data_IF_521814789091
#
_entry.id   IF_521814789091
#
_cell.length_a   1.000
_cell.length_b   1.000
_cell.length_c   1.000
_cell.angle_alpha   90.00
_cell.angle_beta   90.00
_cell.angle_gamma   90.00
#
_symmetry.space_group_name_H-M   'P 1'
#
loop_
_entity.id
_entity.type
_entity.pdbx_description
1 polymer ?
#
# COMPACT_ATOMS: atom_id res chain seq x y z
N UNK A 1 18.68 13.59 -3.99
CA UNK A 1 19.90 14.43 -2.79
C UNK A 1 18.68 14.68 -1.72
N UNK A 2 18.52 14.41 -0.71
CA UNK A 2 18.09 14.94 1.04
C UNK A 2 19.18 16.17 1.47
N UNK A 3 18.79 17.16 1.40
CA UNK A 3 19.88 18.31 2.19
C UNK A 3 19.96 18.09 3.25
N UNK A 4 21.37 17.78 4.08
CA UNK A 4 21.57 17.27 5.45
C UNK A 4 21.46 18.26 6.30
N UNK A 5 21.05 19.20 6.21
CA UNK A 5 20.97 20.30 6.91
C UNK A 5 19.67 20.79 7.76
N UNK A 6 18.59 19.83 7.87
CA UNK A 6 17.23 19.91 8.37
C UNK A 6 17.83 19.39 10.31
N UNK A 7 17.95 20.19 11.03
CA UNK A 7 18.34 20.09 12.09
C UNK A 7 17.02 19.67 12.95
N UNK A 8 16.60 18.79 14.21
CA UNK A 8 15.23 18.16 14.41
C UNK A 8 14.97 18.98 15.43
N UNK A 9 15.18 20.53 15.12
CA UNK A 9 14.11 21.89 15.54
C UNK A 9 12.81 21.58 15.14
N UNK A 10 11.53 21.94 16.02
CA UNK A 10 10.26 22.74 15.40
C UNK A 10 9.53 22.79 14.51
N UNK A 11 8.52 22.44 14.17
CA UNK A 11 7.71 22.62 13.11
C UNK A 11 8.29 23.73 12.47
N UNK A 12 8.75 24.27 11.20
CA UNK A 12 9.17 25.74 10.83
C UNK A 12 7.69 25.86 10.43
N UNK A 13 6.59 25.34 10.09
CA UNK A 13 4.82 25.74 10.18
C UNK A 13 4.16 24.92 11.11
N UNK A 14 3.23 26.04 11.50
CA UNK A 14 1.68 25.74 12.12
C UNK A 14 0.90 25.78 10.61
N UNK A 15 -0.20 25.03 10.52
CA UNK A 15 -1.59 25.52 10.04
C UNK A 15 -2.25 24.07 9.75
N UNK A 16 -3.22 24.15 8.87
CA UNK A 16 -4.00 23.01 8.71
C UNK A 16 -4.92 23.53 7.43
N UNK A 17 -5.30 22.75 6.38
CA UNK A 17 -6.41 22.50 5.21
C UNK A 17 -7.82 22.02 6.27
N UNK A 18 -8.43 23.03 6.43
CA UNK A 18 -9.80 23.10 7.30
C UNK A 18 -10.51 22.31 6.36
N UNK A 19 -10.66 23.05 4.87
CA UNK A 19 -11.96 22.50 3.82
C UNK A 19 -11.23 22.22 2.20
N UNK A 20 -11.68 21.24 1.86
CA UNK A 20 -11.47 20.82 0.36
C UNK A 20 -12.90 20.81 -0.69
N UNK A 21 -13.24 21.73 -1.34
CA UNK A 21 -14.55 21.25 -2.33
C UNK A 21 -13.06 21.39 -4.29
N UNK A 22 -13.63 20.11 -4.47
CA UNK A 22 -12.74 20.40 -5.42
C UNK A 22 -13.24 20.85 -6.60
N UNK A 23 -14.30 21.59 -7.26
CA UNK A 23 -15.05 22.72 -7.69
C UNK A 23 -14.38 23.86 -7.79
N UNK A 24 -14.26 24.32 -6.11
CA UNK A 24 -14.10 25.47 -5.88
C UNK A 24 -12.41 25.76 -5.53
N UNK A 25 -12.10 24.88 -4.68
CA UNK A 25 -10.56 25.04 -4.18
C UNK A 25 -10.50 24.56 -3.08
N UNK A 26 -9.57 25.14 -2.03
CA UNK A 26 -8.76 24.41 -0.70
C UNK A 26 -9.10 25.71 -0.09
N UNK A 27 -9.02 25.61 1.24
CA UNK A 27 -9.33 26.56 2.40
C UNK A 27 -8.64 26.27 3.87
N UNK A 28 -7.93 27.37 4.10
CA UNK A 28 -7.27 26.52 5.77
C UNK A 28 -6.73 28.30 5.98
N UNK A 29 -5.63 27.30 6.66
CA UNK A 29 -4.65 28.73 7.08
C UNK A 29 -3.27 28.30 7.68
N UNK A 30 -2.07 28.76 7.33
CA UNK A 30 -0.90 28.74 7.95
C UNK A 30 0.04 30.07 7.97
N UNK A 31 0.97 29.43 9.18
CA UNK A 31 1.90 30.61 9.41
C UNK A 31 3.19 29.82 9.59
N UNK A 32 4.28 30.52 9.27
CA UNK A 32 5.75 30.39 9.86
C UNK A 32 5.21 30.07 11.33
N UNK A 33 6.86 29.60 11.77
CA UNK A 33 6.58 29.40 13.28
C UNK A 33 7.15 30.72 14.38
N UNK A 34 7.93 31.17 13.13
CA UNK A 34 8.53 32.28 13.63
C UNK A 34 7.50 33.72 13.42
N UNK A 35 6.77 33.99 14.17
CA UNK A 35 5.50 35.16 13.77
C UNK A 35 6.30 36.52 13.03
N UNK A 36 7.33 36.80 13.14
CA UNK A 36 8.31 37.67 12.75
C UNK A 36 8.43 37.31 10.90
N UNK A 37 7.96 36.65 10.69
CA UNK A 37 8.48 35.66 9.17
C UNK A 37 7.80 36.46 8.42
N UNK A 38 6.48 37.08 8.41
CA UNK A 38 5.46 37.38 7.89
C UNK A 38 4.75 36.80 7.07
N UNK A 39 3.61 36.69 5.86
CA UNK A 39 2.57 35.94 5.57
C UNK A 39 3.38 34.88 4.57
N UNK A 40 3.18 33.11 4.74
CA UNK A 40 3.82 32.46 4.21
C UNK A 40 2.78 32.16 2.39
N UNK A 41 2.99 31.45 1.87
CA UNK A 41 2.52 31.41 0.54
C UNK A 41 2.14 29.69 0.78
N UNK A 42 1.12 29.28 0.19
CA UNK A 42 0.42 28.24 -0.01
C UNK A 42 0.64 27.58 -1.45
N UNK A 43 1.28 26.30 -1.58
CA UNK A 43 1.44 25.86 -3.34
C UNK A 43 0.84 24.56 -2.96
N UNK A 44 -0.26 24.35 -3.98
CA UNK A 44 -0.23 23.25 -4.59
C UNK A 44 0.55 22.89 -5.81
N UNK A 45 1.33 21.44 -5.28
CA UNK A 45 2.06 21.20 -6.80
C UNK A 45 1.44 19.57 -6.42
N UNK A 46 1.31 18.64 -7.67
CA UNK A 46 1.52 17.76 -8.54
C UNK A 46 2.88 17.68 -9.12
N UNK A 47 3.25 16.81 -8.26
CA UNK A 47 4.52 16.04 -8.92
C UNK A 47 5.85 16.38 -9.27
N UNK A 48 5.88 17.72 -8.23
CA UNK A 48 6.29 18.82 -7.91
C UNK A 48 6.31 20.10 -9.01
N UNK A 49 5.62 19.76 -9.53
CA UNK A 49 4.58 21.11 -10.53
C UNK A 49 3.76 21.97 -9.78
N UNK A 50 3.97 23.01 -10.04
CA UNK A 50 2.82 24.07 -9.39
C UNK A 50 1.53 24.29 -9.97
N UNK A 51 1.13 24.03 -9.49
CA UNK A 51 -0.75 23.69 -9.60
C UNK A 51 -1.33 24.87 -9.48
N UNK A 52 -1.75 26.07 -8.34
CA UNK A 52 -2.27 26.54 -7.79
C UNK A 52 -1.27 27.67 -6.51
N UNK A 53 -1.29 28.49 -5.92
CA UNK A 53 -0.84 29.51 -4.96
C UNK A 53 -2.21 30.56 -4.58
N UNK A 54 -1.42 30.56 -3.16
CA UNK A 54 -2.39 31.63 -2.57
C UNK A 54 -1.52 31.84 -1.49
N UNK A 55 -1.53 33.37 -0.65
CA UNK A 55 -0.50 33.72 -0.05
C UNK A 55 -1.68 33.24 1.53
N UNK A 56 -1.28 33.08 2.76
CA UNK A 56 -2.04 33.39 3.61
C UNK A 56 -1.70 34.44 4.50
N UNK A 57 -2.68 35.21 4.00
CA UNK A 57 -2.70 36.54 4.71
C UNK A 57 -4.59 37.42 5.07
N UNK A 58 -5.05 36.40 4.82
CA UNK A 58 -6.67 36.97 4.41
C UNK A 58 -7.03 36.99 6.10
N UNK A 59 -7.81 37.58 6.65
CA UNK A 59 -8.61 38.00 8.39
C UNK A 59 -9.14 36.97 7.96
N UNK A 60 -9.55 36.13 9.43
CA UNK A 60 -10.84 34.70 9.81
C UNK A 60 -11.01 35.45 11.54
N UNK A 61 -12.17 35.49 11.62
CA UNK A 61 -12.54 35.57 12.92
C UNK A 61 -12.04 34.89 14.18
N UNK A 62 -11.93 33.47 13.94
CA UNK A 62 -12.13 32.53 14.71
C UNK A 62 -10.20 32.42 14.76
N UNK A 63 -9.40 32.78 13.78
CA UNK A 63 -7.71 32.53 14.16
C UNK A 63 -7.30 34.09 14.80
N UNK A 64 -8.43 35.33 14.49
CA UNK A 64 -8.11 36.70 15.32
C UNK A 64 -8.12 36.43 17.05
N UNK A 65 -9.28 35.71 17.17
CA UNK A 65 -9.84 35.41 18.45
C UNK A 65 -8.47 34.36 19.01
N UNK A 66 -7.89 33.87 18.57
CA UNK A 66 -6.66 32.55 18.85
C UNK A 66 -5.94 33.11 18.77
N UNK A 67 -5.39 34.50 18.35
CA UNK A 67 -4.35 35.57 18.51
C UNK A 67 -3.30 34.75 17.20
N UNK A 68 -4.08 34.18 16.03
CA UNK A 68 -3.23 34.00 14.71
C UNK A 68 -3.08 34.80 13.99
N UNK A 69 -3.91 36.33 13.79
CA UNK A 69 -3.72 36.94 13.26
C UNK A 69 -4.16 36.74 11.55
N UNK A 70 -4.00 37.56 10.69
CA UNK A 70 -4.67 37.22 8.91
C UNK A 70 -3.39 36.43 9.00
N UNK A 71 -4.34 34.88 8.79
CA UNK A 71 -3.16 33.72 8.32
C UNK A 71 -4.08 32.78 7.75
N UNK A 72 -5.11 33.13 7.25
CA UNK A 72 -6.20 32.23 6.40
C UNK A 72 -5.90 32.14 4.59
N UNK A 73 -6.35 31.42 4.36
CA UNK A 73 -6.14 31.28 2.52
C UNK A 73 -7.17 30.55 1.95
N UNK A 74 -7.62 30.78 0.76
CA UNK A 74 -8.40 30.74 -0.10
C UNK A 74 -7.61 30.48 -1.54
N UNK A 75 -7.39 28.72 -1.73
CA UNK A 75 -6.77 28.48 -3.33
C UNK A 75 -7.80 28.01 -4.05
N UNK A 76 -8.13 28.68 -5.29
CA UNK A 76 -8.67 27.83 -6.45
C UNK A 76 -8.12 27.17 -6.83
N UNK A 77 -8.77 25.98 -7.24
CA UNK A 77 -8.38 24.85 -8.39
C UNK A 77 -8.64 25.62 -9.82
N UNK A 78 -7.84 25.17 -10.75
CA UNK A 78 -7.79 25.13 -12.30
C UNK A 78 -9.24 24.94 -12.58
N UNK A 79 -9.61 25.45 -13.64
CA UNK A 79 -11.34 25.35 -14.21
C UNK A 79 -11.39 24.18 -14.44
N UNK A 80 -12.90 23.00 -14.57
CA UNK A 80 -12.61 21.49 -14.81
C UNK A 80 -12.20 20.62 -13.87
N UNK A 81 -11.85 21.24 -13.05
CA UNK A 81 -11.26 20.23 -11.71
C UNK A 81 -12.88 19.43 -11.27
N UNK A 82 -13.42 18.01 -11.60
CA UNK A 82 -14.41 17.43 -11.49
C UNK A 82 -13.86 16.90 -9.46
N UNK A 83 -14.72 16.19 -8.87
CA UNK A 83 -14.72 15.53 -7.60
C UNK A 83 -13.49 14.41 -7.89
N UNK A 84 -13.89 13.57 -8.60
CA UNK A 84 -13.29 12.37 -9.32
C UNK A 84 -11.52 12.72 -9.50
N UNK A 85 -11.75 13.94 -10.72
CA UNK A 85 -10.10 14.45 -10.94
C UNK A 85 -9.67 14.95 -9.65
N UNK A 86 -10.42 15.84 -8.77
CA UNK A 86 -9.26 16.14 -7.37
C UNK A 86 -8.99 14.42 -6.51
N UNK A 87 -10.15 13.76 -6.18
CA UNK A 87 -9.59 12.52 -5.66
C UNK A 87 -8.71 11.85 -6.32
N UNK A 88 -8.30 11.68 -7.71
CA UNK A 88 -7.22 11.08 -8.06
C UNK A 88 -5.54 12.03 -8.63
N UNK A 89 -5.70 13.72 -8.40
CA UNK A 89 -4.41 14.35 -7.94
C UNK A 89 -3.60 13.82 -6.71
N UNK A 90 -2.43 13.23 -6.57
CA UNK A 90 -1.88 13.17 -5.34
C UNK A 90 -1.08 14.85 -5.08
N UNK A 91 -2.15 15.62 -4.28
CA UNK A 91 -1.43 17.08 -4.41
C UNK A 91 -0.56 16.91 -2.88
N UNK A 92 0.24 17.51 -3.16
CA UNK A 92 0.97 18.05 -2.19
C UNK A 92 0.91 19.73 -1.81
N UNK A 93 0.80 19.83 -0.44
CA UNK A 93 0.42 21.35 0.06
C UNK A 93 1.99 22.11 0.81
N UNK A 94 2.26 22.33 -0.23
CA UNK A 94 4.44 23.15 0.09
C UNK A 94 3.78 24.41 0.79
N UNK A 95 4.53 24.75 1.91
CA UNK A 95 4.99 26.06 2.25
C UNK A 95 5.80 26.62 1.94
N UNK A 96 5.78 27.59 1.50
CA UNK A 96 6.85 28.86 1.24
C UNK A 96 7.04 30.08 1.85
N UNK A 97 8.02 30.66 2.15
CA UNK A 97 8.44 31.72 2.44
C UNK A 97 9.52 32.08 1.84
N UNK A 98 9.63 33.65 1.45
CA UNK A 98 10.57 33.86 0.22
C UNK A 98 10.99 33.30 -0.82
N UNK A 99 10.26 32.50 -1.26
CA UNK A 99 10.45 31.37 -2.50
C UNK A 99 10.98 29.98 -1.67
N UNK A 100 11.50 29.94 -0.69
CA UNK A 100 11.88 28.64 -0.04
C UNK A 100 10.89 27.87 0.42
N UNK A 101 11.47 26.21 0.62
CA UNK A 101 9.94 25.84 0.80
C UNK A 101 10.56 25.03 2.31
N UNK A 102 9.48 25.99 2.64
CA UNK A 102 10.03 25.89 4.87
C UNK A 102 8.91 24.38 5.19
N UNK A 103 7.84 24.33 4.86
CA UNK A 103 7.05 22.86 5.31
C UNK A 103 6.24 22.76 3.95
N UNK A 104 4.98 21.91 5.21
CA UNK A 104 3.61 21.08 4.21
C UNK A 104 2.32 20.70 5.20
N UNK A 105 1.73 21.42 4.56
CA UNK A 105 0.01 20.86 5.23
C UNK A 105 -0.18 19.53 4.97
N UNK A 106 -1.02 19.34 5.80
CA UNK A 106 -1.92 18.02 5.59
C UNK A 106 -2.97 18.17 6.17
N UNK A 107 -3.89 17.79 5.28
CA UNK A 107 -5.85 18.20 5.15
C UNK A 107 -5.73 17.93 6.87
N UNK A 108 -6.54 18.17 7.49
CA UNK A 108 -7.25 18.51 8.70
C UNK A 108 -8.02 17.18 8.98
N UNK A 109 -8.68 16.76 10.07
CA UNK A 109 -10.36 16.19 10.00
C UNK A 109 -11.24 16.73 9.22
N UNK A 110 -11.43 18.00 9.57
CA UNK A 110 -12.41 18.57 8.86
C UNK A 110 -12.37 18.48 7.57
N UNK A 111 -11.20 19.04 6.60
CA UNK A 111 -11.23 18.94 5.58
C UNK A 111 -11.67 17.97 4.58
N UNK A 112 -11.07 16.63 5.54
CA UNK A 112 -11.65 15.20 4.95
C UNK A 112 -13.10 14.94 5.27
N UNK A 113 -13.65 15.89 6.38
CA UNK A 113 -15.03 15.48 6.68
C UNK A 113 -16.08 16.84 5.53
N UNK A 114 -15.49 17.56 5.38
CA UNK A 114 -15.98 19.20 4.14
C UNK A 114 -15.67 19.02 3.00
N UNK A 115 -15.16 17.75 2.09
CA UNK A 115 -15.32 17.45 1.06
C UNK A 115 -16.61 17.49 0.13
N UNK A 116 -17.16 18.89 -0.26
CA UNK A 116 -18.22 18.75 -0.70
C UNK A 116 -18.45 17.80 -1.92
N UNK A 117 -19.20 16.83 -2.42
CA UNK A 117 -19.42 16.56 -4.01
C UNK A 117 -20.07 17.33 -4.14
N UNK A 118 -19.56 18.19 -5.27
CA UNK A 118 -19.64 19.18 -6.26
C UNK A 118 -20.68 18.11 -7.30
N UNK A 119 -21.54 17.60 -6.58
CA UNK A 119 -22.32 16.52 -7.91
C UNK A 119 -22.74 17.28 -9.56
N UNK A 120 -21.90 17.91 -10.29
CA UNK A 120 -22.33 18.44 -11.81
C UNK A 120 -22.78 17.54 -12.53
N UNK A 121 -23.19 17.65 -13.62
CA UNK A 121 -23.98 16.58 -14.51
C UNK A 121 -22.48 15.93 -15.46
N UNK A 122 -21.33 16.78 -15.25
CA UNK A 122 -19.96 15.92 -15.52
C UNK A 122 -19.40 15.05 -14.72
N UNK A 123 -19.53 15.19 -13.71
CA UNK A 123 -19.56 14.14 -12.33
C UNK A 123 -20.19 12.82 -12.45
N UNK A 124 -21.81 13.20 -13.21
CA UNK A 124 -22.69 11.84 -13.18
C UNK A 124 -21.93 10.91 -14.71
N UNK A 125 -21.75 11.57 -14.98
CA UNK A 125 -20.65 11.33 -16.73
C UNK A 125 -19.69 10.61 -16.60
N UNK A 126 -18.64 10.83 -15.78
CA UNK A 126 -17.68 10.61 -15.03
C UNK A 126 -18.00 9.60 -14.26
N UNK A 127 -19.16 8.73 -13.55
CA UNK A 127 -19.74 8.08 -12.33
C UNK A 127 -20.29 6.85 -13.83
N UNK A 128 -21.08 7.30 -14.29
CA UNK A 128 -21.20 6.53 -15.64
C UNK A 128 -20.19 5.81 -15.99
N UNK A 129 -19.28 6.07 -16.12
CA UNK A 129 -18.07 5.29 -17.10
C UNK A 129 -17.00 4.04 -15.74
N UNK A 130 -17.66 3.87 -14.88
CA UNK A 130 -17.03 3.35 -13.89
C UNK A 130 -17.61 1.99 -13.81
N UNK A 131 -17.21 0.91 -13.96
CA UNK A 131 -17.13 -0.58 -14.08
C UNK A 131 -18.33 -0.90 -12.64
N UNK A 132 -17.98 -0.26 -11.23
CA UNK A 132 -17.96 -0.92 -10.39
C UNK A 132 -19.35 -0.21 -9.83
N UNK A 133 -20.19 0.38 -10.50
CA UNK A 133 -21.00 1.39 -9.65
C UNK A 133 -21.74 1.45 -8.83
N UNK A 134 -22.21 0.08 -8.25
CA UNK A 134 -23.24 -0.61 -7.46
C UNK A 134 -22.30 -0.53 -6.25
N UNK A 135 -20.96 -1.08 -6.18
CA UNK A 135 -19.95 -0.99 -4.95
C UNK A 135 -19.36 0.11 -4.86
N UNK A 136 -19.29 1.46 -5.40
CA UNK A 136 -18.96 3.08 -5.43
C UNK A 136 -20.24 3.78 -5.03
N UNK A 137 -21.30 3.24 -5.18
CA UNK A 137 -22.45 3.62 -4.90
C UNK A 137 -22.64 3.26 -3.41
N UNK A 138 -22.49 1.87 -2.43
CA UNK A 138 -22.44 1.70 -1.58
C UNK A 138 -21.53 2.07 -0.06
N UNK A 139 -20.43 2.58 -1.23
CA UNK A 139 -19.36 3.57 -0.18
C UNK A 139 -19.58 4.97 0.01
N UNK A 140 -19.68 5.74 -0.99
CA UNK A 140 -19.85 6.66 -1.29
C UNK A 140 -21.20 6.98 0.12
N UNK A 141 -22.20 5.86 -0.06
CA UNK A 141 -23.10 5.63 0.96
C UNK A 141 -22.70 5.87 2.14
N UNK A 142 -21.89 5.19 2.38
CA UNK A 142 -20.58 4.68 3.97
C UNK A 142 -19.56 6.32 4.17
N UNK A 143 -19.52 6.71 3.18
CA UNK A 143 -19.10 7.79 3.57
C UNK A 143 -19.75 8.93 4.24
N UNK A 144 -21.30 9.29 3.49
CA UNK A 144 -22.04 10.02 4.16
C UNK A 144 -23.26 9.26 5.12
N UNK A 145 -22.72 7.97 5.22
CA UNK A 145 -23.42 7.67 6.63
C UNK A 145 -23.09 8.26 7.78
N UNK A 146 -21.65 8.32 8.15
CA UNK A 146 -21.43 9.05 9.27
C UNK A 146 -21.61 10.36 9.44
N UNK A 147 -22.26 10.27 10.85
CA UNK A 147 -23.72 11.03 11.48
C UNK A 147 -23.52 12.57 11.21
N UNK A 148 -22.21 13.50 10.54
CA UNK A 148 -22.34 14.58 10.26
C UNK A 148 -22.51 15.12 8.66
N UNK A 149 -23.25 14.25 8.23
CA UNK A 149 -24.17 14.56 6.53
C UNK A 149 -25.12 13.87 6.25
N UNK A 150 -26.32 13.71 7.24
CA UNK A 150 -27.54 13.39 6.93
C UNK A 150 -28.51 14.44 5.91
N UNK A 151 -28.21 16.33 5.73
CA UNK A 151 -29.16 16.71 5.36
C UNK A 151 -28.64 16.21 3.65
N UNK A 152 -27.50 16.20 3.15
CA UNK A 152 -26.31 16.04 2.05
C UNK A 152 -26.79 14.61 1.29
N UNK A 153 -26.99 13.62 2.50
CA UNK A 153 -27.45 11.92 1.90
C UNK A 153 -28.62 12.12 1.69
N UNK A 154 -30.05 12.90 1.39
CA UNK A 154 -30.79 12.80 1.13
C UNK A 154 -30.86 13.43 -0.38
N UNK A 155 -29.97 14.62 -0.71
CA UNK A 155 -30.08 14.69 -2.10
C UNK A 155 -28.70 13.80 -3.13
N UNK A 156 -28.18 13.10 -2.37
CA UNK A 156 -27.38 11.94 -2.55
C UNK A 156 -27.91 10.68 -3.38
N UNK A 157 -28.96 10.26 -2.45
CA UNK A 157 -29.65 9.26 -2.74
C UNK A 157 -31.12 9.92 -3.95
N UNK A 158 -31.17 11.18 -3.75
CA UNK A 158 -32.24 11.34 -5.15
C UNK A 158 -31.21 11.46 -6.02
N UNK A 159 -29.93 11.59 -5.93
CA UNK A 159 -28.93 11.87 -7.23
C UNK A 159 -28.81 10.29 -8.00
N UNK A 160 -28.26 9.87 -6.51
CA UNK A 160 -27.92 8.56 -7.61
C UNK A 160 -29.15 7.22 -7.73
N UNK A 161 -30.62 7.99 -7.14
CA UNK A 161 -31.70 7.40 -7.70
C UNK A 161 -31.74 7.93 -9.52
N UNK A 162 -31.34 9.21 -9.59
CA UNK A 162 -31.57 9.81 -10.95
C UNK A 162 -30.65 9.65 -11.88
N UNK A 163 -29.05 9.24 -11.00
CA UNK A 163 -28.60 8.64 -12.13
C UNK A 163 -28.13 7.26 -12.31
N UNK A 164 -28.99 6.50 -11.42
CA UNK A 164 -29.14 4.89 -11.96
C UNK A 164 -30.33 4.69 -13.15
N UNK A 165 -31.52 5.68 -12.69
CA UNK A 165 -32.35 5.97 -13.97
C UNK A 165 -31.98 6.46 -15.31
N UNK A 166 -31.06 7.16 -15.23
CA UNK A 166 -29.61 7.82 -16.64
C UNK A 166 -29.35 6.70 -17.24
N UNK A 167 -28.51 6.18 -16.53
CA UNK A 167 -27.40 5.46 -16.87
C UNK A 167 -28.14 4.13 -17.56
N UNK A 168 -29.11 3.66 -16.84
CA UNK A 168 -29.40 2.01 -17.19
C UNK A 168 -29.79 1.78 -18.96
N UNK A 169 -29.70 2.99 -19.47
CA UNK A 169 -29.97 3.19 -21.03
C UNK A 169 -28.36 3.00 -21.96
N UNK A 170 -27.50 3.15 -21.02
CA UNK A 170 -26.24 3.93 -22.09
C UNK A 170 -25.00 2.79 -21.91
N UNK A 171 -24.68 1.48 -20.82
CA UNK A 171 -23.88 1.10 -20.99
C UNK A 171 -23.93 -0.31 -21.84
N UNK A 172 -23.12 -0.75 -22.28
CA UNK A 172 -22.88 -2.16 -23.24
C UNK A 172 -22.04 -2.96 -22.29
N UNK A 173 -22.48 -4.05 -21.81
CA UNK A 173 -21.41 -4.92 -21.05
C UNK A 173 -20.12 -5.75 -22.24
N UNK A 174 -19.58 -4.82 -21.83
CA UNK A 174 -18.16 -5.45 -22.22
C UNK A 174 -17.10 -4.74 -23.24
N UNK A 175 -16.63 -3.27 -22.84
CA UNK A 175 -16.18 -2.52 -23.09
C UNK A 175 -14.84 -2.41 -22.53
N UNK A 176 -14.00 -2.70 -23.70
CA UNK A 176 -12.24 -2.04 -22.66
C UNK A 176 -12.30 -0.56 -22.30
N UNK A 177 -11.73 -0.46 -20.86
CA UNK A 177 -11.58 1.06 -20.94
C UNK A 177 -11.18 1.69 -21.81
N UNK A 178 -11.59 2.37 -22.66
CA UNK A 178 -10.79 3.75 -23.55
C UNK A 178 -10.00 4.44 -22.31
N UNK A 179 -8.65 4.72 -22.90
CA UNK A 179 -7.67 5.31 -23.18
C UNK A 179 -7.58 6.92 -22.45
N UNK A 180 -9.30 7.40 -22.49
CA UNK A 180 -9.51 8.41 -21.49
C UNK A 180 -10.22 8.77 -20.36
N UNK A 181 -9.90 7.68 -19.40
CA UNK A 181 -10.56 7.58 -17.99
C UNK A 181 -9.14 8.26 -17.46
N UNK A 182 -9.80 9.40 -17.03
CA UNK A 182 -8.59 10.29 -16.29
C UNK A 182 -8.10 9.25 -15.19
N UNK A 183 -6.69 9.44 -14.82
CA UNK A 183 -6.63 8.84 -13.53
C UNK A 183 -6.92 9.67 -12.49
N UNK A 184 -7.31 8.81 -11.37
CA UNK A 184 -7.94 9.13 -10.24
C UNK A 184 -6.78 9.97 -9.11
N UNK A 185 -7.09 11.15 -8.85
CA UNK A 185 -6.52 12.19 -8.00
C UNK A 185 -6.46 12.43 -6.92
N UNK A 186 -5.28 11.79 -5.64
CA UNK A 186 -5.97 12.11 -4.16
C UNK A 186 -5.04 12.91 -3.30
N UNK A 187 -5.30 13.16 -2.52
CA UNK A 187 -4.45 14.24 -1.78
C UNK A 187 -3.84 13.44 -0.74
N UNK A 188 -2.09 14.13 -0.60
CA UNK A 188 -1.24 13.55 0.13
C UNK A 188 -1.79 13.51 1.36
N UNK A 189 -1.44 12.56 2.45
CA UNK A 189 -2.00 12.84 3.76
C UNK A 189 -3.72 12.38 4.11
N UNK A 190 -4.18 12.44 2.70
CA UNK A 190 -5.83 11.88 3.06
C UNK A 190 -5.99 10.47 3.66
N UNK A 191 -6.67 10.21 4.82
CA UNK A 191 -6.99 9.09 5.41
C UNK A 191 -8.01 8.25 4.88
N UNK A 192 -7.99 7.47 4.99
CA UNK A 192 -9.64 6.62 4.48
C UNK A 192 -10.15 6.81 5.82
N UNK A 193 -12.02 6.82 5.53
CA UNK A 193 -12.69 6.73 6.43
C UNK A 193 -12.63 6.24 7.84
N UNK A 194 -11.90 4.59 7.64
CA UNK A 194 -11.68 4.29 9.22
C UNK A 194 -10.12 4.32 9.60
N UNK A 195 -9.67 5.65 9.42
CA UNK A 195 -8.53 6.08 9.11
C UNK A 195 -7.09 4.68 9.38
N UNK A 196 -7.75 3.84 8.86
CA UNK A 196 -6.53 2.58 8.26
C UNK A 196 -5.62 2.28 7.23
N UNK A 197 -5.81 3.60 6.38
CA UNK A 197 -5.00 3.85 5.43
C UNK A 197 -5.23 4.91 5.10
N UNK A 198 -3.46 5.72 4.39
CA UNK A 198 -3.41 6.74 4.03
C UNK A 198 -2.76 7.15 2.54
N UNK A 199 -2.86 8.23 2.08
CA UNK A 199 -2.90 8.86 0.89
C UNK A 199 -0.70 9.26 1.12
N UNK A 200 -0.21 8.75 -0.12
CA UNK A 200 1.35 8.86 -0.05
C UNK A 200 1.51 9.52 -1.16
N UNK A 201 3.02 10.19 -1.26
CA UNK A 201 3.37 10.86 -2.84
C UNK A 201 3.54 10.29 -3.66
N UNK A 202 2.75 10.18 -4.61
CA UNK A 202 2.07 10.23 -5.99
C UNK A 202 1.68 8.89 -6.39
N UNK A 203 0.64 9.36 -5.54
CA UNK A 203 -0.62 8.10 -5.14
C UNK A 203 -0.51 6.81 -4.52
N UNK A 204 0.56 6.38 -3.91
CA UNK A 204 0.75 5.16 -3.25
C UNK A 204 0.20 4.93 -2.21
N UNK A 205 -0.70 4.08 -1.86
CA UNK A 205 -1.57 4.28 -0.76
C UNK A 205 -0.73 3.18 0.41
N UNK A 206 -1.26 3.45 1.53
CA UNK A 206 -0.36 2.93 2.94
C UNK A 206 -1.47 2.24 3.86
N UNK A 207 -0.85 0.84 3.78
CA UNK A 207 -1.61 0.45 5.36
C UNK A 207 -1.33 1.71 6.70
N UNK A 208 -1.92 1.75 7.76
CA UNK A 208 -1.41 2.37 8.77
C UNK A 208 -2.12 1.83 10.21
N UNK A 209 -3.26 1.87 10.32
CA UNK A 209 -4.42 1.34 11.29
C UNK A 209 -4.80 -0.10 10.83
N UNK A 210 -6.29 -0.59 11.34
CA UNK A 210 -6.89 -2.01 11.05
C UNK A 210 -6.06 -3.15 11.69
N UNK A 211 -5.49 -4.62 10.94
CA UNK A 211 -5.29 -5.25 11.10
C UNK A 211 -4.01 -5.30 11.08
N UNK A 212 -3.75 -5.67 12.84
CA UNK A 212 -1.87 -5.86 13.40
C UNK A 212 -1.48 -3.81 13.24
N UNK A 213 -2.48 -3.06 13.41
CA UNK A 213 -1.67 -1.32 13.46
C UNK A 213 -0.44 -1.28 13.19
N UNK A 214 0.00 -1.02 11.93
CA UNK A 214 0.96 -0.92 11.51
C UNK A 214 1.56 0.25 12.24
N UNK A 215 1.19 1.57 12.27
CA UNK A 215 1.65 2.58 12.71
C UNK A 215 2.26 2.51 14.30
N UNK A 216 1.62 1.43 14.89
CA UNK A 216 1.97 1.35 16.42
C UNK A 216 3.37 0.22 16.32
N UNK A 217 3.28 -0.45 15.52
CA UNK A 217 4.59 -1.23 15.48
C UNK A 217 5.89 -0.62 15.28
N UNK A 218 5.61 0.29 14.19
CA UNK A 218 6.52 1.48 13.65
C UNK A 218 7.02 2.10 15.02
N UNK A 219 6.45 2.36 15.64
CA UNK A 219 6.63 3.49 16.97
C UNK A 219 6.99 2.88 17.80
N UNK A 220 6.82 1.70 18.25
CA UNK A 220 7.00 0.62 19.59
C UNK A 220 8.46 0.83 20.02
N UNK A 221 8.39 1.15 21.40
CA UNK A 221 9.83 0.72 21.97
C UNK A 221 10.87 -0.51 21.70
N UNK A 222 12.24 -0.24 20.99
CA UNK A 222 12.82 -1.13 21.20
C UNK A 222 13.31 -2.19 22.16
N UNK A 223 13.30 -1.47 23.10
CA UNK A 223 13.33 -2.01 24.64
C UNK A 223 12.00 -2.76 25.59
N UNK A 224 11.10 -2.33 24.93
CA UNK A 224 9.92 -3.28 25.21
C UNK A 224 9.54 -4.38 25.22
N UNK A 225 9.38 -5.48 26.07
CA UNK A 225 8.77 -6.46 26.44
C UNK A 225 8.30 -7.12 24.47
N UNK A 226 7.27 -6.18 24.38
CA UNK A 226 6.72 -6.49 22.95
C UNK A 226 7.34 -6.54 21.61
N UNK A 227 8.67 -5.81 21.78
CA UNK A 227 9.57 -6.14 21.05
C UNK A 227 10.29 -7.85 21.13
N UNK A 228 11.10 -6.99 22.31
CA UNK A 228 12.79 -8.09 22.95
C UNK A 228 11.91 -9.38 22.77
N UNK A 229 10.81 -9.75 23.50
CA UNK A 229 10.34 -11.19 23.72
C UNK A 229 9.90 -11.83 22.43
N UNK A 230 9.13 -11.06 21.79
CA UNK A 230 8.48 -11.16 20.62
C UNK A 230 9.44 -11.69 19.68
N UNK A 231 10.28 -10.71 19.23
CA UNK A 231 12.19 -11.04 19.00
C UNK A 231 12.13 -12.40 19.13
N UNK A 232 12.91 -12.44 20.54
CA UNK A 232 13.08 -13.61 21.71
C UNK A 232 12.41 -15.03 20.46
N UNK A 233 11.04 -14.77 20.65
CA UNK A 233 9.85 -16.09 20.67
C UNK A 233 9.96 -16.76 19.16
N UNK A 234 10.56 -15.21 17.84
CA UNK A 234 10.72 -15.60 16.82
C UNK A 234 12.57 -16.65 16.18
N UNK A 235 13.41 -15.90 17.00
CA UNK A 235 14.70 -16.67 16.68
C UNK A 235 14.44 -18.15 17.58
N UNK A 236 13.46 -17.65 18.48
CA UNK A 236 13.12 -19.83 19.12
C UNK A 236 12.79 -20.39 17.87
N UNK A 237 11.55 -19.93 17.48
CA UNK A 237 10.67 -20.63 16.55
C UNK A 237 11.54 -21.55 15.33
N UNK A 238 12.62 -20.36 14.57
CA UNK A 238 13.53 -20.67 13.45
C UNK A 238 14.53 -22.01 13.96
N UNK A 239 15.01 -21.68 15.25
CA UNK A 239 15.95 -22.48 15.21
C UNK A 239 14.99 -23.65 15.62
N UNK A 240 14.05 -23.68 16.03
CA UNK A 240 13.49 -25.08 16.38
C UNK A 240 12.79 -25.38 15.08
N UNK A 241 12.52 -25.06 13.85
CA UNK A 241 11.76 -25.30 12.48
C UNK A 241 13.02 -25.80 11.60
N UNK A 242 14.66 -25.13 11.81
CA UNK A 242 15.51 -26.11 11.08
C UNK A 242 16.06 -27.32 12.20
N UNK A 243 15.81 -26.97 13.14
CA UNK A 243 15.97 -28.67 13.88
C UNK A 243 15.18 -29.65 13.19
N UNK A 244 13.86 -29.77 13.28
CA UNK A 244 12.93 -30.26 12.83
C UNK A 244 12.95 -30.66 11.87
N UNK A 245 13.10 -29.68 10.18
CA UNK A 245 12.90 -29.68 9.55
C UNK A 245 14.88 -30.53 8.83
N UNK A 246 16.06 -30.37 9.45
CA UNK A 246 17.33 -31.50 9.36
C UNK A 246 17.22 -32.17 9.48
N UNK A 247 16.01 -32.64 10.40
CA UNK A 247 16.36 -34.28 10.80
C UNK A 247 15.39 -34.70 10.02
N UNK A 248 14.48 -33.74 9.33
CA UNK A 248 13.49 -34.62 7.83
C UNK A 248 14.02 -34.28 6.38
N UNK A 249 15.79 -34.33 6.49
CA UNK A 249 16.94 -33.84 5.71
C UNK A 249 16.00 -33.05 4.63
N UNK A 250 15.32 -31.85 4.94
CA UNK A 250 14.61 -31.07 4.15
C UNK A 250 15.51 -29.65 4.39
N UNK A 251 15.53 -28.81 3.38
CA UNK A 251 16.39 -27.36 3.90
C UNK A 251 15.32 -26.51 4.32
N UNK A 252 15.74 -25.58 4.59
CA UNK A 252 14.05 -24.99 5.29
C UNK A 252 14.84 -22.88 5.18
N UNK A 253 13.78 -22.26 4.70
CA UNK A 253 14.15 -21.11 4.58
C UNK A 253 13.26 -20.18 5.23
N UNK A 254 13.52 -18.89 5.63
CA UNK A 254 12.19 -18.15 5.79
C UNK A 254 12.29 -16.78 5.56
N UNK A 255 11.20 -16.15 5.28
CA UNK A 255 11.38 -14.64 4.50
C UNK A 255 10.36 -14.11 5.51
N UNK A 256 10.49 -13.22 5.34
CA UNK A 256 10.14 -11.89 5.83
C UNK A 256 9.94 -11.09 4.91
N UNK A 257 8.28 -10.65 4.55
CA UNK A 257 8.66 -9.34 3.43
C UNK A 257 8.18 -8.07 4.57
N UNK A 258 8.84 -7.35 4.01
CA UNK A 258 8.68 -6.02 4.60
C UNK A 258 7.48 -5.20 4.45
N UNK A 259 7.03 -4.47 5.42
CA UNK A 259 5.76 -3.64 4.74
C UNK A 259 6.33 -2.71 3.50
N UNK A 260 5.50 -1.99 2.94
CA UNK A 260 5.19 -0.91 1.92
C UNK A 260 5.88 0.24 2.82
N UNK A 261 5.60 0.91 3.48
CA UNK A 261 6.14 1.95 4.18
C UNK A 261 7.61 1.57 4.32
N UNK A 262 8.21 0.41 4.93
CA UNK A 262 9.24 -0.05 5.40
C UNK A 262 10.11 0.03 4.00
N UNK A 263 9.58 0.02 3.19
CA UNK A 263 10.41 -0.40 1.85
C UNK A 263 10.61 0.84 1.33
N UNK A 264 9.47 1.90 0.97
CA UNK A 264 9.39 3.05 0.07
C UNK A 264 9.03 4.01 1.52
N UNK A 265 9.69 4.12 2.66
CA UNK A 265 9.50 5.57 3.35
C UNK A 265 9.06 6.94 2.97
N UNK A 266 9.89 7.53 1.44
CA UNK A 266 9.87 8.61 0.46
C UNK A 266 8.32 8.89 0.34
N UNK A 267 8.03 8.02 -0.11
CA UNK A 267 6.22 8.08 -0.77
C UNK A 267 5.73 7.94 0.40
N UNK A 268 5.99 8.11 1.64
CA UNK A 268 5.01 8.21 2.92
C UNK A 268 4.93 9.57 3.30
N UNK A 269 3.80 10.22 3.59
CA UNK A 269 3.29 11.54 3.62
C UNK A 269 4.48 12.95 4.61
N UNK A 270 5.06 11.53 5.68
CA UNK A 270 6.07 12.50 6.84
C UNK A 270 6.91 11.64 6.68
N UNK A 271 8.11 12.14 7.83
CA UNK A 271 9.03 11.45 8.22
C UNK A 271 8.64 10.29 8.65
N UNK A 272 9.24 9.07 8.71
CA UNK A 272 9.18 7.89 9.48
C UNK A 272 10.02 7.15 9.60
N UNK A 273 10.15 6.44 11.16
CA UNK A 273 11.47 5.84 11.03
C UNK A 273 11.11 4.25 10.68
N UNK A 274 11.27 3.41 10.19
CA UNK A 274 11.49 2.26 9.26
C UNK A 274 12.64 1.31 9.64
N UNK A 275 13.23 0.05 9.65
CA UNK A 275 11.98 -0.82 9.51
C UNK A 275 10.90 -0.67 10.75
N UNK A 276 10.08 -1.89 11.30
CA UNK A 276 9.64 -1.96 12.55
C UNK A 276 10.86 -2.11 13.46
N UNK A 277 11.14 -1.87 14.61
CA UNK A 277 11.91 -2.42 15.83
C UNK A 277 11.63 -3.76 15.77
N UNK A 278 10.77 -4.34 15.83
CA UNK A 278 10.73 -5.91 15.85
C UNK A 278 11.25 -6.62 14.86
N UNK A 279 11.07 -5.93 13.69
CA UNK A 279 11.47 -6.68 12.42
C UNK A 279 13.02 -6.85 12.92
N UNK A 280 13.59 -4.98 12.95
CA UNK A 280 14.73 -4.60 13.39
C UNK A 280 16.08 -5.48 14.03
N UNK A 281 15.14 -5.58 15.43
CA UNK A 281 15.86 -6.30 16.30
C UNK A 281 16.04 -8.42 16.02
N UNK A 282 14.98 -8.59 15.34
CA UNK A 282 15.04 -9.82 14.45
C UNK A 282 16.17 -10.18 14.10
N UNK A 283 16.52 -9.84 12.90
CA UNK A 283 17.48 -9.04 11.63
C UNK A 283 18.88 -9.00 12.07
N UNK A 284 18.87 -8.09 13.04
CA UNK A 284 20.47 -7.85 14.03
C UNK A 284 20.58 -9.21 14.65
N UNK A 285 20.08 -9.71 15.10
CA UNK A 285 19.89 -11.51 16.19
C UNK A 285 20.49 -12.39 15.00
N UNK A 286 19.79 -12.22 13.95
CA UNK A 286 20.01 -13.50 13.22
C UNK A 286 21.13 -12.93 12.55
N UNK A 287 21.43 -11.44 12.21
CA UNK A 287 22.89 -11.60 11.51
C UNK A 287 24.15 -12.14 12.21
N UNK A 288 24.01 -12.06 13.78
CA UNK A 288 25.22 -12.21 14.82
C UNK A 288 25.29 -14.33 15.06
N UNK A 289 24.03 -14.66 14.38
CA UNK A 289 23.74 -16.12 14.20
C UNK A 289 23.96 -16.57 12.87
N UNK A 290 25.46 -17.25 12.68
CA UNK A 290 25.51 -18.11 11.66
C UNK A 290 24.67 -19.11 11.11
N UNK A 291 23.93 -20.20 11.36
CA UNK A 291 22.95 -20.83 11.10
C UNK A 291 21.85 -20.46 10.83
N UNK A 292 21.33 -19.29 11.53
CA UNK A 292 20.02 -18.60 11.04
C UNK A 292 20.25 -17.64 9.81
N UNK A 293 21.47 -17.18 9.85
CA UNK A 293 21.70 -16.17 8.71
C UNK A 293 21.69 -16.78 7.27
N UNK A 294 22.25 -18.23 7.63
CA UNK A 294 22.20 -19.04 6.64
C UNK A 294 20.85 -19.39 6.05
N UNK A 295 19.77 -19.37 6.62
CA UNK A 295 18.47 -19.88 6.02
C UNK A 295 17.14 -18.86 6.15
N UNK A 296 17.90 -17.63 6.59
CA UNK A 296 17.32 -15.78 6.24
C UNK A 296 17.84 -15.59 5.47
N UNK A 297 16.18 -15.02 4.45
CA UNK A 297 16.34 -14.50 3.12
C UNK A 297 16.54 -12.73 3.49
N UNK A 298 17.58 -11.90 3.21
CA UNK A 298 16.97 -10.97 3.65
C UNK A 298 16.23 -9.62 2.76
N UNK A 299 14.54 -10.04 2.86
CA UNK A 299 14.03 -9.18 1.68
C UNK A 299 13.74 -7.86 2.00
N UNK A 300 13.78 -7.32 2.77
CA UNK A 300 14.02 -5.66 3.17
C UNK A 300 15.39 -4.93 2.20
N UNK A 301 16.47 -5.46 2.67
CA UNK A 301 17.69 -5.47 1.92
C UNK A 301 17.31 -5.44 0.53
N UNK A 302 16.69 -6.52 0.02
CA UNK A 302 16.48 -6.61 -1.56
C UNK A 302 15.80 -6.16 -1.88
N UNK A 303 14.03 -5.60 -1.40
CA UNK A 303 13.39 -4.42 -2.10
C UNK A 303 13.57 -3.76 -2.20
N UNK A 304 14.68 -3.20 -1.03
CA UNK A 304 14.91 -1.51 -1.12
C UNK A 304 16.27 -1.14 -2.11
N UNK A 305 17.42 -2.31 -2.01
CA UNK A 305 17.58 -2.48 -3.64
C UNK A 305 17.18 -2.44 -4.85
N UNK A 306 15.99 -2.98 -5.26
CA UNK A 306 15.34 -2.97 -6.37
C UNK A 306 15.48 -1.44 -6.95
N UNK A 307 15.48 -1.70 -8.31
CA UNK A 307 16.08 -0.78 -9.63
C UNK A 307 14.25 0.09 -9.83
N UNK A 308 13.62 -0.60 -9.70
CA UNK A 308 11.75 0.11 -9.69
C UNK A 308 11.45 -0.31 -8.64
N UNK A 309 10.30 0.51 -8.26
CA UNK A 309 9.76 0.47 -7.22
C UNK A 309 8.37 -1.06 -7.16
N UNK A 310 8.89 -1.32 -5.82
CA UNK A 310 9.10 -3.28 -5.92
C UNK A 310 7.45 -3.52 -5.28
N UNK A 311 6.54 -2.22 -5.03
CA UNK A 311 5.08 -2.59 -4.50
C UNK A 311 3.94 -1.56 -5.44
N UNK A 312 2.83 -2.33 -5.35
CA UNK A 312 1.75 -1.67 -5.81
C UNK A 312 1.35 -0.42 -5.46
N UNK A 313 1.00 0.53 -6.12
CA UNK A 313 0.74 1.98 -5.96
C UNK A 313 -0.75 1.88 -4.92
N UNK A 314 -1.76 1.54 -5.49
CA UNK A 314 -3.26 1.22 -4.66
C UNK A 314 -3.52 0.13 -3.88
N UNK A 315 -2.48 -0.79 -3.88
CA UNK A 315 -2.09 -2.27 -2.93
C UNK A 315 -1.10 -2.07 -2.13
N UNK A 316 -1.56 -3.24 -0.99
CA UNK A 316 -0.19 -3.60 -0.22
C UNK A 316 0.71 -4.43 -0.05
N UNK A 317 0.16 -5.34 -1.57
CA UNK A 317 1.22 -6.31 -2.12
C UNK A 317 2.30 -5.72 -3.26
N UNK A 318 3.12 -6.82 -3.32
CA UNK A 318 4.35 -6.24 -3.96
C UNK A 318 4.08 -6.30 -5.81
N UNK A 319 4.05 -5.18 -6.83
CA UNK A 319 4.18 -5.23 -8.02
C UNK A 319 4.71 -6.59 -8.59
N UNK A 320 4.23 -6.55 -9.78
CA UNK A 320 4.70 -7.83 -11.14
C UNK A 320 6.30 -8.36 -11.11
N UNK A 321 6.98 -6.62 -10.94
CA UNK A 321 8.36 -6.47 -10.94
C UNK A 321 8.48 -6.67 -9.37
N UNK A 322 8.27 -6.16 -8.37
CA UNK A 322 8.62 -6.48 -7.16
C UNK A 322 8.85 -8.15 -6.51
N UNK A 323 7.72 -8.91 -7.52
CA UNK A 323 7.58 -9.86 -7.27
C UNK A 323 8.82 -10.83 -7.68
N UNK A 324 8.85 -10.42 -8.87
CA UNK A 324 9.85 -11.32 -9.77
C UNK A 324 11.03 -10.97 -9.31
N UNK A 325 11.77 -9.62 -8.59
CA UNK A 325 12.94 -9.09 -8.05
C UNK A 325 13.30 -9.96 -6.92
N UNK A 326 12.34 -10.25 -5.82
CA UNK A 326 12.59 -10.76 -4.89
C UNK A 326 12.59 -12.14 -5.02
N UNK A 327 11.80 -13.13 -5.61
CA UNK A 327 11.57 -14.55 -6.45
C UNK A 327 13.09 -14.81 -7.24
N UNK A 328 13.76 -14.25 -8.15
CA UNK A 328 14.92 -13.71 -8.89
C UNK A 328 16.28 -13.83 -7.61
N UNK A 329 16.16 -12.95 -6.28
CA UNK A 329 17.27 -12.73 -5.74
C UNK A 329 16.96 -13.98 -4.53
N UNK A 330 16.00 -14.54 -4.59
CA UNK A 330 16.17 -15.59 -3.62
C UNK A 330 16.64 -17.12 -4.38
N UNK A 331 15.91 -17.07 -5.96
CA UNK A 331 16.92 -18.55 -6.45
C UNK A 331 18.49 -17.87 -6.05
N UNK A 332 19.06 -16.65 -6.82
CA UNK A 332 20.33 -16.29 -6.48
C UNK A 332 20.92 -16.62 -5.03
N UNK A 333 20.06 -16.66 -3.52
CA UNK A 333 19.89 -16.90 -2.02
C UNK A 333 20.28 -18.30 -2.07
N UNK A 334 19.30 -19.30 -2.98
CA UNK A 334 19.56 -20.37 -2.79
C UNK A 334 21.24 -21.36 -3.52
N UNK A 335 21.75 -20.63 -4.01
CA UNK A 335 22.90 -20.99 -5.31
C UNK A 335 22.20 -21.22 -6.48
N UNK A 336 21.04 -20.64 -6.93
CA UNK A 336 20.77 -21.38 -8.60
C UNK A 336 21.24 -19.75 -9.12
N UNK A 337 21.82 -20.47 -10.37
CA UNK A 337 22.51 -19.40 -11.34
C UNK A 337 21.26 -20.00 -12.59
N UNK A 338 19.94 -19.33 -11.98
CA UNK A 338 19.09 -19.37 -13.62
C UNK A 338 19.07 -18.27 -14.95
N UNK A 339 19.43 -18.45 -15.53
CA UNK A 339 19.08 -17.71 -16.74
C UNK A 339 17.43 -17.34 -16.77
N UNK A 340 16.66 -16.78 -16.42
CA UNK A 340 15.08 -16.20 -16.17
C UNK A 340 15.19 -15.65 -17.72
N UNK A 341 14.51 -15.84 -18.44
CA UNK A 341 14.46 -14.46 -20.04
C UNK A 341 13.02 -14.16 -19.42
N UNK A 342 13.17 -13.16 -18.97
CA UNK A 342 12.37 -12.14 -18.65
C UNK A 342 12.13 -10.72 -19.20
N UNK A 343 11.69 -10.55 -20.16
CA UNK A 343 11.52 -9.21 -21.03
C UNK A 343 10.35 -8.39 -20.26
N UNK A 344 10.93 -7.08 -20.07
CA UNK A 344 10.17 -5.66 -19.14
C UNK A 344 10.48 -4.93 -20.09
N UNK A 345 11.07 -5.05 -21.55
CA UNK A 345 10.67 -3.65 -22.28
C UNK A 345 9.85 -3.97 -23.08
N UNK A 346 9.02 -5.04 -23.56
CA UNK A 346 7.52 -4.99 -23.80
C UNK A 346 6.37 -5.57 -22.67
N UNK A 347 6.24 -4.86 -22.30
CA UNK A 347 5.16 -4.53 -20.59
C UNK A 347 4.08 -4.46 -21.33
N UNK A 348 3.04 -5.88 -21.03
CA UNK A 348 1.68 -5.83 -21.13
C UNK A 348 1.19 -5.28 -20.16
N UNK A 349 1.08 -3.82 -20.53
CA UNK A 349 0.07 -3.25 -19.27
C UNK A 349 -1.29 -3.70 -19.70
N UNK A 350 -1.33 -4.44 -18.30
CA UNK A 350 -2.75 -4.80 -17.28
C UNK A 350 -3.58 -3.50 -16.57
N UNK A 351 -4.79 -3.46 -16.52
CA UNK A 351 -5.39 -2.56 -15.19
C UNK A 351 -5.40 -3.33 -14.30
N UNK A 352 -4.36 -3.61 -13.11
CA UNK A 352 -4.83 -4.01 -11.62
C UNK A 352 -5.27 -2.97 -11.19
N UNK A 353 -5.76 -3.93 -9.77
CA UNK A 353 -6.46 -3.46 -8.66
C UNK A 353 -6.20 -3.60 -7.65
N UNK A 354 -5.92 -2.75 -6.54
CA UNK A 354 -5.28 -3.11 -5.10
C UNK A 354 -5.79 -2.98 -3.93
N UNK A 355 -5.64 -4.23 -2.99
CA UNK A 355 -6.84 -4.32 -1.82
C UNK A 355 -6.73 -3.16 -1.02
N UNK A 356 -5.77 -1.84 -0.92
CA UNK A 356 -5.70 -0.38 -0.29
C UNK A 356 -6.81 0.11 -0.50
N UNK A 357 -6.63 0.42 -1.86
CA UNK A 357 -7.91 1.34 -2.49
C UNK A 357 -9.20 1.06 -2.02
N UNK A 358 -9.56 -0.06 -1.96
CA UNK A 358 -10.73 -0.52 -1.06
C UNK A 358 -10.99 -0.14 0.38
N UNK A 359 -10.10 0.90 0.85
CA UNK A 359 -10.44 1.25 2.45
C UNK A 359 -10.66 2.80 2.42
N UNK A 360 -10.54 3.47 1.23
CA UNK A 360 -10.84 4.86 0.81
C UNK A 360 -12.11 4.54 0.51
N UNK A 361 -12.98 3.92 -0.52
CA UNK A 361 -13.91 4.50 -1.34
C UNK A 361 -14.58 2.90 -1.36
N UNK A 362 -13.95 2.12 -1.04
CA UNK A 362 -14.62 0.56 -0.70
C UNK A 362 -14.73 0.12 -2.30
N UNK A 363 -14.23 0.64 -3.41
CA UNK A 363 -14.67 0.32 -4.61
C UNK A 363 -12.71 -0.10 -4.85
N UNK A 364 -12.58 -0.97 -5.39
CA UNK A 364 -11.38 -1.07 -6.44
C UNK A 364 -10.76 0.16 -6.72
N UNK A 365 -9.74 0.74 -6.21
CA UNK A 365 -8.54 2.07 -7.56
C UNK A 365 -7.64 1.16 -8.32
N UNK A 366 -7.91 1.47 -9.70
CA UNK A 366 -7.31 0.68 -10.70
C UNK A 366 -5.73 1.19 -10.60
N UNK A 367 -4.78 0.53 -11.27
CA UNK A 367 -3.56 1.46 -11.34
C UNK A 367 -3.04 0.49 -13.00
N UNK A 368 -1.81 1.09 -13.54
CA UNK A 368 -1.97 0.43 -14.54
C UNK A 368 -0.71 -0.46 -14.28
N UNK A 369 -0.66 -1.72 -14.40
CA UNK A 369 0.38 -2.64 -13.74
C UNK A 369 0.93 -3.25 -14.58
N UNK A 370 2.22 -3.35 -15.24
CA UNK A 370 3.16 -3.82 -15.99
C UNK A 370 4.12 -5.33 -15.98
N UNK A 371 3.28 -6.08 -16.44
CA UNK A 371 3.55 -7.60 -16.54
C UNK A 371 4.11 -7.74 -17.80
N UNK A 372 5.43 -8.45 -16.75
CA UNK A 372 6.66 -8.68 -18.05
C UNK A 372 6.32 -10.30 -19.04
N UNK A 373 6.68 -10.29 -20.05
CA UNK A 373 6.48 -11.60 -20.96
C UNK A 373 7.61 -12.33 -20.07
N UNK A 374 7.71 -13.63 -20.15
CA UNK A 374 8.33 -14.84 -19.95
C UNK A 374 8.23 -16.36 -20.69
N UNK A 375 9.27 -16.61 -21.24
CA UNK A 375 9.53 -17.99 -22.02
C UNK A 375 8.96 -19.12 -20.75
N UNK A 376 8.87 -19.10 -19.06
CA UNK A 376 8.77 -19.80 -17.93
C UNK A 376 7.03 -20.28 -18.62
N UNK A 377 7.36 -22.16 -18.80
CA UNK A 377 6.27 -22.72 -19.19
C UNK A 377 5.31 -22.70 -17.47
N UNK A 378 3.81 -22.59 -18.28
CA UNK A 378 2.85 -22.47 -17.15
C UNK A 378 2.73 -23.82 -16.66
N UNK A 379 2.42 -23.89 -15.40
CA UNK A 379 2.01 -24.84 -14.66
C UNK A 379 0.57 -25.39 -14.72
N UNK A 380 0.95 -26.83 -14.49
CA UNK A 380 -0.52 -27.49 -14.27
C UNK A 380 -1.19 -27.20 -12.85
N UNK A 381 -1.84 -26.99 -12.61
CA UNK A 381 -2.89 -27.17 -11.28
C UNK A 381 -3.55 -28.02 -10.55
N UNK A 382 -2.70 -28.86 -9.75
CA UNK A 382 -3.37 -30.29 -9.12
C UNK A 382 -4.25 -30.21 -7.92
N UNK A 383 -4.28 -28.91 -7.06
CA UNK A 383 -5.01 -28.43 -6.34
C UNK A 383 -5.16 -27.46 -6.29
N UNK A 384 -6.65 -27.37 -5.82
CA UNK A 384 -7.01 -25.51 -4.91
C UNK A 384 -8.23 -25.87 -3.70
N UNK A 385 -7.96 -26.72 -2.98
CA UNK A 385 -8.12 -26.56 -1.86
C UNK A 385 -9.06 -25.09 -1.19
N UNK A 386 -10.02 -24.53 -0.91
CA UNK A 386 -10.45 -23.53 -0.04
C UNK A 386 -11.56 -24.45 1.03
N UNK A 387 -11.10 -23.57 2.39
CA UNK A 387 -11.97 -24.09 3.27
C UNK A 387 -13.33 -23.78 3.21
N UNK A 388 -14.21 -24.85 3.97
CA UNK A 388 -15.95 -24.57 3.77
C UNK A 388 -16.41 -23.50 4.60
N UNK A 389 -15.88 -22.44 5.51
CA UNK A 389 -16.23 -21.65 5.94
C UNK A 389 -15.56 -20.27 5.27
N UNK A 390 -14.86 -20.41 4.08
CA UNK A 390 -14.56 -19.47 2.38
C UNK A 390 -13.15 -18.86 3.20
N UNK A 391 -12.82 -19.19 4.65
CA UNK A 391 -11.58 -18.47 4.83
C UNK A 391 -10.34 -18.75 4.30
N UNK A 392 -9.45 -17.68 4.82
CA UNK A 392 -7.84 -17.81 4.07
C UNK A 392 -7.07 -18.88 4.93
N UNK A 393 -7.23 -19.10 5.89
CA UNK A 393 -6.53 -20.26 6.88
C UNK A 393 -7.03 -21.45 6.35
N UNK A 394 -5.84 -22.27 6.09
CA UNK A 394 -6.01 -23.72 5.73
C UNK A 394 -6.45 -24.09 4.10
N UNK A 395 -6.34 -22.64 3.60
CA UNK A 395 -6.38 -23.10 2.03
C UNK A 395 -5.20 -23.43 1.41
N UNK A 396 -5.00 -24.55 0.54
CA UNK A 396 -4.22 -24.97 0.20
C UNK A 396 -4.05 -25.19 -1.80
N UNK A 397 -2.83 -24.68 -2.49
CA UNK A 397 -2.68 -24.38 -3.38
C UNK A 397 -1.27 -25.50 -4.11
N UNK A 398 -2.08 -26.41 -4.90
CA UNK A 398 -0.41 -27.17 -5.37
C UNK A 398 -0.43 -26.69 -7.06
N UNK A 399 0.64 -26.65 -7.30
CA UNK A 399 1.12 -26.90 -8.69
C UNK A 399 1.77 -27.79 -9.20
N UNK A 400 1.97 -28.86 -9.89
CA UNK A 400 2.83 -29.25 -10.85
C UNK A 400 3.42 -28.84 -12.34
N UNK A 401 4.76 -28.94 -13.03
CA UNK A 401 5.06 -28.65 -14.12
C UNK A 401 6.61 -29.27 -14.14
N UNK A 402 6.10 -30.46 -15.26
CA UNK A 402 7.76 -31.66 -15.51
C UNK A 402 8.60 -30.50 -16.41
N UNK A 403 8.04 -29.35 -17.08
CA UNK A 403 8.95 -28.92 -17.97
C UNK A 403 10.11 -27.29 -17.19
N UNK A 404 10.06 -27.63 -15.85
CA UNK A 404 10.39 -26.80 -15.04
C UNK A 404 12.02 -26.98 -15.23
N UNK A 405 12.81 -25.64 -14.66
CA UNK A 405 14.37 -25.63 -14.54
C UNK A 405 15.02 -26.01 -13.45
N UNK A 406 13.83 -26.19 -12.60
CA UNK A 406 14.36 -26.67 -11.45
C UNK A 406 13.42 -27.70 -11.00
N UNK A 407 14.24 -29.35 -10.55
CA UNK A 407 13.73 -30.36 -10.28
C UNK A 407 13.15 -30.30 -8.93
N UNK A 408 13.31 -29.37 -7.87
CA UNK A 408 12.99 -29.38 -6.68
C UNK A 408 11.70 -29.42 -6.42
N UNK A 409 10.86 -29.95 -5.19
CA UNK A 409 9.39 -29.72 -4.60
C UNK A 409 9.89 -28.46 -3.98
N UNK A 410 8.73 -27.95 -3.21
CA UNK A 410 8.79 -26.73 -2.63
C UNK A 410 7.53 -26.83 -1.88
N UNK A 411 7.53 -26.85 -0.32
CA UNK A 411 6.26 -26.80 0.44
C UNK A 411 6.62 -25.37 0.90
N UNK A 412 5.43 -24.31 0.74
CA UNK A 412 5.49 -22.87 1.00
C UNK A 412 4.47 -22.38 2.54
N UNK A 413 4.42 -22.38 3.49
CA UNK A 413 3.91 -22.00 4.43
C UNK A 413 3.79 -20.39 4.61
N UNK A 414 2.54 -20.15 4.40
CA UNK A 414 2.91 -18.21 4.30
C UNK A 414 1.38 -17.80 4.01
N UNK A 415 1.40 -16.46 3.41
CA UNK A 415 0.20 -15.87 3.68
C UNK A 415 -0.37 -15.32 1.79
N UNK A 416 -1.26 -14.21 1.55
CA UNK A 416 -1.40 -13.23 0.33
C UNK A 416 0.18 -13.30 -0.57
N UNK A 417 0.66 -13.01 -0.35
CA UNK A 417 1.91 -12.77 -1.09
C UNK A 417 2.42 -14.00 -1.90
N UNK A 418 1.76 -15.08 -1.17
CA UNK A 418 2.08 -16.48 -2.50
C UNK A 418 0.29 -16.98 -2.60
N UNK A 419 -0.94 -16.13 -2.29
CA UNK A 419 -1.51 -16.50 -2.48
C UNK A 419 -2.61 -16.45 -3.40
N UNK A 420 -2.12 -15.93 -4.68
CA UNK A 420 -2.62 -15.66 -6.00
C UNK A 420 -2.08 -15.86 -7.01
N UNK A 421 -2.35 -16.88 -8.15
CA UNK A 421 -1.68 -16.95 -9.41
C UNK A 421 -1.61 -16.29 -10.39
N UNK A 422 -1.43 -14.59 -10.30
CA UNK A 422 -0.98 -13.58 -11.35
C UNK A 422 1.06 -13.49 -11.22
N UNK A 423 1.49 -12.14 -12.00
CA UNK A 423 2.67 -12.42 -11.75
C UNK A 423 2.68 -11.36 -10.31
N UNK A 424 2.22 -10.78 -9.31
CA UNK A 424 2.19 -9.64 -8.32
C UNK A 424 2.40 -11.16 -7.11
N UNK A 425 2.05 -12.40 -7.90
CA UNK A 425 2.56 -13.40 -6.43
C UNK A 425 3.43 -14.02 -6.58
N UNK A 426 4.42 -14.28 -5.61
CA UNK A 426 5.36 -15.27 -5.74
C UNK A 426 5.45 -16.99 -6.02
N UNK A 427 3.57 -17.31 -5.83
CA UNK A 427 3.22 -18.54 -5.89
C UNK A 427 3.36 -18.43 -7.73
N UNK A 428 3.18 -17.49 -8.55
CA UNK A 428 3.54 -17.28 -9.74
C UNK A 428 4.90 -17.85 -10.31
N UNK A 429 5.23 -17.23 -9.91
CA UNK A 429 7.21 -17.41 -10.05
C UNK A 429 7.47 -19.14 -9.62
N UNK A 430 7.30 -19.31 -8.72
CA UNK A 430 7.26 -20.45 -8.22
C UNK A 430 7.26 -21.44 -8.95
N UNK A 431 6.10 -21.45 -9.19
CA UNK A 431 5.05 -22.87 -9.78
C UNK A 431 5.64 -23.04 -11.26
N UNK A 432 6.41 -21.69 -11.34
CA UNK A 432 7.19 -21.89 -12.90
C UNK A 432 7.91 -21.80 -13.31
N UNK A 433 8.53 -22.02 -11.67
CA UNK A 433 10.19 -22.62 -12.00
C UNK A 433 10.69 -23.92 -11.28
N UNK A 434 9.97 -24.18 -9.94
CA UNK A 434 9.62 -25.70 -8.70
C UNK A 434 9.26 -26.63 -9.80
N UNK A 435 9.78 -27.74 -10.06
CA UNK A 435 8.49 -29.11 -10.17
C UNK A 435 7.40 -28.99 -9.90
N UNK A 436 7.04 -29.01 -8.54
CA UNK A 436 6.25 -29.23 -7.57
C UNK A 436 6.35 -28.09 -6.50
N UNK A 437 5.46 -27.04 -6.40
CA UNK A 437 5.58 -26.00 -5.14
C UNK A 437 3.46 -26.30 -4.54
N UNK A 438 3.79 -26.49 -3.17
CA UNK A 438 2.89 -26.76 -2.22
C UNK A 438 2.45 -25.39 -1.45
N UNK A 439 1.34 -24.38 -1.89
CA UNK A 439 1.28 -23.36 -0.89
C UNK A 439 -0.03 -23.35 0.06
N UNK A 440 0.57 -23.29 1.24
CA UNK A 440 -0.71 -23.43 2.50
C UNK A 440 -0.58 -22.31 2.93
N UNK A 441 -2.01 -21.70 3.09
CA UNK A 441 -2.03 -20.65 3.50
C UNK A 441 -2.24 -20.85 5.24
N UNK A 442 -0.83 -21.11 5.84
CA UNK A 442 -1.12 -21.30 7.07
C UNK A 442 0.22 -20.52 7.83
N UNK A 443 0.20 -19.49 9.36
CA UNK A 443 1.61 -19.80 9.59
C UNK A 443 1.75 -20.68 10.40
N UNK A 444 1.21 -21.66 10.64
CA UNK A 444 2.02 -22.96 11.15
C UNK A 444 1.92 -23.67 10.45
N UNK A 445 3.31 -24.79 10.79
CA UNK A 445 4.06 -25.95 9.70
C UNK A 445 3.44 -27.19 10.19
N UNK A 446 2.51 -27.39 9.65
CA UNK A 446 2.46 -29.10 9.61
C UNK A 446 3.38 -30.15 9.16
N UNK A 447 3.89 -30.46 10.15
CA UNK A 447 5.07 -31.36 10.21
C UNK A 447 4.67 -32.90 9.71
N UNK A 448 3.22 -33.34 9.75
CA UNK A 448 2.47 -34.36 9.43
C UNK A 448 2.37 -34.00 7.61
N UNK A 449 1.88 -33.04 7.08
CA UNK A 449 2.14 -32.84 5.90
C UNK A 449 3.81 -33.06 5.35
N UNK A 450 4.24 -31.98 6.03
CA UNK A 450 5.74 -32.52 5.34
C UNK A 450 6.37 -33.79 5.33
N UNK A 451 5.62 -34.80 6.51
CA UNK A 451 6.37 -36.44 6.73
C UNK A 451 5.18 -36.60 5.18
N UNK A 452 4.41 -36.57 4.63
CA UNK A 452 3.34 -37.09 3.62
C UNK A 452 4.35 -36.32 2.40
N UNK A 453 4.32 -34.88 2.09
CA UNK A 453 4.85 -34.54 0.57
C UNK A 453 6.73 -34.65 0.15
N UNK A 454 7.08 -34.67 1.61
CA UNK A 454 8.72 -34.94 1.66
C UNK A 454 9.33 -34.38 0.51
N UNK A 455 9.28 -32.82 0.61
CA UNK A 455 9.21 -31.73 0.16
C UNK A 455 11.19 -31.39 0.01
N UNK A 456 11.66 -30.85 -1.01
CA UNK A 456 13.08 -30.57 -0.86
C UNK A 456 13.47 -29.58 -0.11
N UNK A 457 12.69 -28.51 -0.33
CA UNK A 457 12.49 -27.07 0.55
C UNK A 457 11.57 -26.82 1.27
N UNK A 458 11.09 -26.84 2.26
CA UNK A 458 10.02 -25.78 3.22
C UNK A 458 10.85 -24.47 2.99
N UNK A 459 9.38 -23.85 3.05
CA UNK A 459 9.51 -21.65 3.28
C UNK A 459 8.63 -21.87 4.07
N UNK A 460 9.01 -20.79 5.49
CA UNK A 460 8.37 -19.91 5.64
C UNK A 460 8.24 -18.59 5.79
N UNK A 461 6.89 -18.38 5.34
CA UNK A 461 6.74 -16.74 4.85
C UNK A 461 5.99 -15.94 5.66
N UNK A 462 6.30 -14.96 6.12
CA UNK A 462 5.17 -13.65 6.93
C UNK A 462 5.55 -12.53 6.13
N UNK A 463 4.78 -11.82 6.31
CA UNK A 463 4.95 -10.11 6.41
C UNK A 463 5.63 -9.28 7.97
N UNK A 464 6.19 -8.47 7.63
CA UNK A 464 6.36 -7.81 8.75
C UNK A 464 5.29 -7.33 9.87
N UNK A 465 4.11 -6.65 9.36
CA UNK A 465 3.17 -6.70 10.27
C UNK A 465 2.40 -7.69 10.97
N UNK A 466 2.63 -8.90 10.54
CA UNK A 466 2.21 -10.34 11.70
C UNK A 466 3.22 -10.80 13.00
N UNK A 467 4.33 -9.96 12.70
CA UNK A 467 5.60 -10.24 13.36
C UNK A 467 5.40 -10.38 14.97
N UNK A 468 3.78 -9.40 15.42
CA UNK A 468 3.28 -9.81 16.54
C UNK A 468 2.94 -10.79 17.15
N UNK A 469 2.83 -11.27 16.12
CA UNK A 469 1.68 -13.37 16.48
C UNK A 469 3.16 -14.38 15.97
N UNK A 470 3.27 -14.95 16.75
CA UNK A 470 4.68 -15.82 16.76
C UNK A 470 3.64 -16.99 16.78
N UNK A 471 3.97 -17.73 15.36
CA UNK A 471 3.08 -18.98 15.71
C UNK A 471 3.55 -20.15 16.03
N UNK A 472 3.31 -21.29 16.58
CA UNK A 472 3.79 -22.45 17.84
C UNK A 472 4.62 -23.56 17.03
N UNK A 473 4.33 -23.68 15.72
CA UNK A 473 5.34 -24.53 15.24
C UNK A 473 5.36 -24.34 13.62
#
# INVERSE_FOLDING_TARGET
>A
MIDPTLSPHKPQVVGVIDTIDPAVGVRGWALAADPSSGPVDVVVCKNGEEIARATANQSRPDLERAGKGACAFALSFPTGMSFFKYLAMGFDYVIELDGLRIGRLVPGPSAVASLKIGLTVESMAEFALLENRDEYYGQLRRILNSSRFSADKLKLDAFFAKAGQTIGGVIKPGGKWDEEVAPLYVSVGLKSPAGDAIVGRDGYLFLTEGTNSVLKQLSADPASPDVTDVAAAWIALFTSRLKALKARKCRYYQIIIPEKISTIPEYYPTAIKVPSPLLDTIESVISDRRALKSLYFPALACLKGSERIPFQRTGSHLSPYGAFHLFRSFLSFLGHKATLEVDWNEDVSEIGSGDTGLRFFGTKLYEETHCAKTNLAPPTMVENYVPDDGGHIGRRVIFANASNPSRLRVVVFGNSFFGIANQESLLWWFSRYFREVHFLWNPEFDFGYIDTVKPDLVIGQTIERFLVRVPKH
#
